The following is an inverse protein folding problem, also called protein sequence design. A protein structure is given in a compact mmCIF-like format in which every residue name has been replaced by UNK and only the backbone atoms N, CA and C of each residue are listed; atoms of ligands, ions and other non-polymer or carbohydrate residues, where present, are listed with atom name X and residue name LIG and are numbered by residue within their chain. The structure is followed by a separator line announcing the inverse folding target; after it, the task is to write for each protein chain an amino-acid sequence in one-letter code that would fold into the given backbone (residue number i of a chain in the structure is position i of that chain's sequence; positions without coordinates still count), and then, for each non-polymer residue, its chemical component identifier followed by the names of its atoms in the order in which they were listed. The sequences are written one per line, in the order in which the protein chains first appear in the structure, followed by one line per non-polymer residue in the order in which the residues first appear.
data_IF_519126261647
#
_entry.id   IF_519126261647
#
_cell.length_a   1.000
_cell.length_b   1.000
_cell.length_c   1.000
_cell.angle_alpha   90.00
_cell.angle_beta   90.00
_cell.angle_gamma   90.00
#
_symmetry.space_group_name_H-M   'P 1'
#
loop_
_entity.id
_entity.type
_entity.pdbx_description
1 polymer ?
#
# COMPACT_ATOMS: atom_id res chain seq x y z
N UNK A 1 2.28 -25.61 -21.56
CA UNK A 1 1.14 -24.41 -21.58
C UNK A 1 1.01 -24.16 -20.01
N UNK A 2 1.75 -22.38 -19.84
CA UNK A 2 1.36 -22.14 -18.25
C UNK A 2 -0.17 -21.45 -18.15
N UNK A 3 -0.85 -22.06 -17.08
CA UNK A 3 -1.90 -21.93 -16.58
C UNK A 3 -2.18 -20.03 -16.85
N UNK A 4 -3.52 -19.45 -17.38
CA UNK A 4 -3.67 -18.06 -17.20
C UNK A 4 -3.49 -17.91 -15.92
N UNK A 5 -2.80 -16.29 -15.61
CA UNK A 5 -2.76 -16.32 -14.23
C UNK A 5 -4.46 -15.94 -14.15
N UNK A 6 -5.56 -16.13 -12.83
CA UNK A 6 -6.45 -16.01 -12.71
C UNK A 6 -6.72 -14.87 -12.05
N UNK A 7 -7.78 -14.19 -12.59
CA UNK A 7 -8.24 -12.79 -11.89
C UNK A 7 -8.01 -12.60 -10.05
N UNK A 8 -7.52 -11.85 -9.67
CA UNK A 8 -7.53 -11.88 -8.15
C UNK A 8 -9.04 -11.34 -7.50
N UNK A 9 -9.90 -11.97 -8.39
CA UNK A 9 -11.21 -11.46 -7.45
C UNK A 9 -11.30 -12.54 -6.41
N UNK A 10 -10.90 -13.97 -6.01
CA UNK A 10 -10.77 -14.35 -4.62
C UNK A 10 -9.58 -14.87 -3.84
N UNK A 11 -10.08 -14.36 -2.38
CA UNK A 11 -8.30 -14.47 -1.49
C UNK A 11 -7.52 -15.93 -1.59
N UNK A 12 -8.41 -17.21 -1.89
CA UNK A 12 -7.55 -18.48 -2.11
C UNK A 12 -6.84 -18.45 -3.48
N UNK A 13 -6.94 -17.46 -4.08
CA UNK A 13 -6.01 -17.09 -5.37
C UNK A 13 -5.01 -16.19 -5.09
N UNK A 14 -4.81 -15.63 -4.29
CA UNK A 14 -4.02 -14.58 -3.64
C UNK A 14 -2.92 -15.95 -3.06
N UNK A 15 -3.65 -16.46 -1.96
CA UNK A 15 -2.69 -17.18 -0.84
C UNK A 15 -2.18 -17.98 -1.67
N UNK A 16 -2.76 -18.76 -2.48
CA UNK A 16 -1.70 -20.08 -3.35
C UNK A 16 -0.75 -19.30 -4.30
N UNK A 17 -1.03 -18.49 -4.73
CA UNK A 17 0.18 -17.51 -6.06
C UNK A 17 0.76 -17.10 -5.13
N UNK A 18 0.51 -15.95 -4.29
CA UNK A 18 1.34 -15.01 -3.25
C UNK A 18 1.88 -16.47 -2.72
N UNK A 19 1.54 -17.44 -1.65
CA UNK A 19 1.91 -18.70 -0.68
C UNK A 19 3.39 -19.51 -1.41
N UNK A 20 3.42 -19.93 -2.64
CA UNK A 20 4.24 -20.07 -3.33
C UNK A 20 5.88 -19.08 -3.44
N UNK A 21 5.42 -17.68 -3.53
CA UNK A 21 6.28 -16.92 -3.80
C UNK A 21 6.70 -16.43 -2.33
N UNK A 22 5.98 -16.73 -1.05
CA UNK A 22 6.03 -16.22 0.12
C UNK A 22 7.23 -16.62 0.78
N UNK A 23 7.52 -17.64 0.81
CA UNK A 23 9.14 -18.51 1.22
C UNK A 23 10.45 -17.89 0.70
N UNK A 24 10.66 -17.78 -0.83
CA UNK A 24 11.14 -17.22 -1.50
C UNK A 24 11.26 -15.51 -1.46
N UNK A 25 10.24 -14.81 -1.25
CA UNK A 25 10.19 -13.19 -1.48
C UNK A 25 10.70 -13.03 0.24
N UNK A 26 10.00 -13.43 1.41
CA UNK A 26 10.38 -13.55 2.75
C UNK A 26 11.90 -13.86 2.87
N UNK A 27 12.59 -15.05 2.05
CA UNK A 27 14.12 -15.28 2.17
C UNK A 27 14.85 -14.29 1.77
N UNK A 28 14.13 -13.39 0.81
CA UNK A 28 15.11 -12.64 0.10
C UNK A 28 15.20 -11.56 0.63
N UNK A 29 13.95 -11.07 1.54
CA UNK A 29 13.88 -9.66 1.98
C UNK A 29 14.54 -9.89 3.58
N UNK A 30 15.10 -11.06 3.50
CA UNK A 30 16.05 -11.54 4.96
C UNK A 30 16.85 -9.38 4.83
N UNK A 31 17.26 -9.03 6.24
CA UNK A 31 18.01 -7.94 6.44
C UNK A 31 19.47 -8.54 5.84
N UNK A 32 19.16 -7.13 5.30
CA UNK A 32 20.40 -6.93 3.96
C UNK A 32 21.44 -5.37 4.73
N UNK A 33 22.26 -5.52 4.72
CA UNK A 33 23.54 -4.30 4.51
C UNK A 33 23.66 -4.01 2.99
N UNK A 34 22.99 -2.69 2.79
CA UNK A 34 23.51 -2.24 1.48
C UNK A 34 24.52 -1.02 1.62
N UNK A 35 25.51 -1.42 0.81
CA UNK A 35 26.70 0.07 0.66
C UNK A 35 26.05 1.02 -0.39
N UNK A 36 25.71 1.95 0.25
CA UNK A 36 25.29 3.43 -0.02
C UNK A 36 26.73 4.67 -0.42
N UNK A 37 27.55 4.16 -1.43
CA UNK A 37 29.05 4.76 -1.15
C UNK A 37 30.11 4.45 -0.33
N UNK A 38 31.09 5.12 0.18
CA UNK A 38 30.99 4.34 1.63
C UNK A 38 30.78 3.99 2.55
N UNK A 39 29.14 4.22 2.95
CA UNK A 39 28.52 3.75 4.16
C UNK A 39 27.70 2.36 4.14
N UNK A 40 27.84 1.61 5.02
CA UNK A 40 27.47 0.66 5.24
C UNK A 40 25.96 0.86 6.09
N UNK A 41 24.78 0.50 5.66
CA UNK A 41 23.31 0.58 5.68
C UNK A 41 22.79 -0.30 6.00
N UNK A 42 22.10 -0.53 7.74
CA UNK A 42 21.30 -1.78 7.67
C UNK A 42 20.08 -1.37 6.73
N UNK A 43 19.46 -2.08 5.95
CA UNK A 43 18.00 -2.58 5.70
C UNK A 43 16.87 -3.26 6.66
N UNK A 44 16.21 -3.01 6.72
CA UNK A 44 14.56 -2.88 7.05
C UNK A 44 13.52 -3.33 6.25
N UNK A 45 13.11 -4.46 6.22
CA UNK A 45 12.10 -4.36 4.74
C UNK A 45 10.31 -4.42 5.53
N UNK A 46 10.14 -3.54 5.30
CA UNK A 46 8.64 -3.74 5.93
C UNK A 46 7.74 -3.65 4.59
N UNK A 47 6.38 -5.07 4.57
CA UNK A 47 5.85 -5.27 3.87
C UNK A 47 4.64 -3.91 3.85
N UNK A 48 4.41 -3.66 3.03
CA UNK A 48 2.71 -2.83 2.71
C UNK A 48 2.22 -3.12 2.02
N UNK A 49 0.56 -2.53 1.84
CA UNK A 49 -0.31 -2.68 0.68
C UNK A 49 -1.71 -3.04 1.17
N UNK A 50 -2.59 -3.75 0.34
CA UNK A 50 -4.32 -4.17 0.65
C UNK A 50 -4.15 -5.46 1.79
N UNK A 51 -5.29 -5.01 2.42
CA UNK A 51 -5.69 -6.37 3.71
C UNK A 51 -5.19 -7.43 3.46
N UNK A 52 -5.99 -8.16 2.08
CA UNK A 52 -6.07 -8.94 1.37
C UNK A 52 -4.78 -9.27 1.05
N UNK A 53 -4.26 -8.92 0.35
CA UNK A 53 -2.08 -8.96 0.21
C UNK A 53 -1.82 -9.25 1.38
N UNK A 54 -1.58 -8.12 2.32
CA UNK A 54 -0.92 -8.95 3.64
C UNK A 54 -1.26 -9.81 4.73
N UNK A 55 -2.52 -10.40 4.64
CA UNK A 55 -3.15 -11.22 4.83
C UNK A 55 -2.71 -12.81 4.87
N UNK A 56 -2.66 -12.59 3.07
CA UNK A 56 -1.89 -13.80 2.16
C UNK A 56 -0.06 -13.89 2.35
N UNK A 57 0.28 -12.59 3.02
CA UNK A 57 1.79 -12.40 2.86
C UNK A 57 2.03 -13.46 4.52
N UNK A 58 1.47 -12.54 5.77
CA UNK A 58 1.37 -12.78 6.72
C UNK A 58 1.12 -14.41 7.00
N UNK A 59 0.35 -14.97 6.49
CA UNK A 59 -0.57 -16.07 6.64
C UNK A 59 -1.91 -15.85 7.44
N UNK A 60 -2.20 -14.71 7.40
CA UNK A 60 -3.43 -14.24 8.34
C UNK A 60 -4.98 -14.67 7.69
N UNK A 61 -5.87 -15.14 8.03
CA UNK A 61 -6.98 -15.23 7.67
C UNK A 61 -8.36 -14.11 7.14
N UNK A 62 -7.57 -12.98 6.57
CA UNK A 62 -7.80 -12.14 5.99
C UNK A 62 -9.11 -11.38 7.26
N UNK A 63 -10.07 -10.48 6.15
CA UNK A 63 -11.08 -9.44 6.89
C UNK A 63 -12.29 -10.18 6.95
N UNK A 64 -12.24 -11.50 6.77
CA UNK A 64 -13.50 -12.33 7.12
C UNK A 64 -13.03 -12.64 8.94
N UNK A 65 -12.10 -13.09 9.45
CA UNK A 65 -11.85 -13.27 10.72
C UNK A 65 -12.47 -13.25 11.59
N UNK A 66 -13.11 -13.59 12.74
CA UNK A 66 -13.06 -13.26 13.73
C UNK A 66 -12.30 -11.97 14.32
N UNK A 67 -10.66 -12.41 14.03
CA UNK A 67 -9.57 -11.37 14.68
C UNK A 67 -9.43 -10.87 13.10
N UNK A 68 -10.17 -9.95 12.54
CA UNK A 68 -9.52 -9.06 11.22
C UNK A 68 -8.09 -7.93 11.74
N UNK A 69 -7.47 -7.57 12.59
CA UNK A 69 -6.72 -7.36 12.36
C UNK A 69 -5.45 -7.47 12.48
N UNK A 70 -4.28 -7.13 11.62
CA UNK A 70 -3.26 -7.59 11.47
C UNK A 70 -1.75 -7.04 12.28
N UNK A 71 -2.69 -6.05 13.25
CA UNK A 71 -1.42 -5.49 14.55
C UNK A 71 -2.04 -6.21 15.79
N UNK A 72 -1.38 -6.26 16.19
CA UNK A 72 -1.82 -6.58 17.87
C UNK A 72 -2.25 -6.07 18.91
N UNK A 73 -3.48 -6.15 19.85
CA UNK A 73 -4.14 -5.42 20.55
C UNK A 73 -3.91 -4.57 22.00
N UNK A 74 -2.74 -4.02 21.70
CA UNK A 74 -1.61 -3.21 22.90
C UNK A 74 -1.76 -2.18 23.08
N UNK A 75 -2.88 -1.11 22.87
CA UNK A 75 -3.30 0.26 23.17
C UNK A 75 -4.72 0.11 23.27
N UNK A 76 -5.74 0.85 24.10
CA UNK A 76 -6.69 0.99 24.37
C UNK A 76 -7.15 2.45 25.16
N UNK A 77 -8.06 3.03 24.47
CA UNK A 77 -8.90 4.48 25.46
C UNK A 77 -8.69 5.68 24.64
N UNK A 78 -9.78 6.88 25.06
CA UNK A 78 -10.59 7.04 24.60
C UNK A 78 -11.40 8.53 23.89
N UNK A 79 -11.72 8.93 22.64
CA UNK A 79 -12.91 9.59 22.48
C UNK A 79 -12.67 11.39 22.30
N UNK A 80 -12.72 11.99 21.56
CA UNK A 80 -14.30 13.30 20.99
C UNK A 80 -14.20 14.35 20.12
N UNK A 81 -15.14 13.92 19.28
CA UNK A 81 -15.74 14.79 18.41
C UNK A 81 -15.31 15.81 17.09
N UNK A 82 -15.78 15.20 15.30
CA UNK A 82 -15.77 15.85 14.43
C UNK A 82 -16.13 15.08 13.07
N UNK A 83 -16.25 15.89 11.44
CA UNK A 83 -16.43 14.80 10.45
C UNK A 83 -15.43 14.14 9.43
N UNK A 84 -16.20 13.08 8.70
CA UNK A 84 -15.49 12.25 7.66
C UNK A 84 -14.33 12.98 6.83
N UNK A 85 -15.34 14.44 5.91
CA UNK A 85 -14.81 14.81 4.94
C UNK A 85 -13.01 15.55 5.03
N UNK A 86 -13.27 15.70 6.64
CA UNK A 86 -11.44 16.38 6.82
C UNK A 86 -10.71 15.31 7.17
N UNK A 87 -11.31 14.68 7.81
CA UNK A 87 -9.92 13.11 8.00
C UNK A 87 -9.39 13.03 6.59
N UNK A 88 -10.23 12.60 5.28
CA UNK A 88 -9.76 12.38 4.36
C UNK A 88 -9.23 13.42 3.43
N UNK A 89 -9.38 14.68 3.41
CA UNK A 89 -9.04 16.09 2.97
C UNK A 89 -7.68 15.86 3.46
N UNK A 90 -7.75 16.01 5.06
CA UNK A 90 -6.32 16.65 5.47
C UNK A 90 -5.10 15.61 5.50
N UNK A 91 -5.47 14.68 4.39
CA UNK A 91 -4.11 13.39 4.65
C UNK A 91 -4.10 12.35 3.30
N UNK A 92 -4.57 13.20 2.13
CA UNK A 92 -4.41 12.27 0.99
C UNK A 92 -2.80 12.66 0.25
N UNK A 93 -2.03 13.90 1.02
CA UNK A 93 -0.85 14.24 1.08
C UNK A 93 0.21 12.82 1.24
N UNK A 94 1.57 12.67 0.21
CA UNK A 94 2.26 11.82 0.15
C UNK A 94 3.75 12.35 1.18
N UNK A 95 3.85 13.17 2.49
CA UNK A 95 5.14 13.93 2.98
C UNK A 95 4.79 13.28 4.55
N UNK A 96 5.73 13.66 4.99
CA UNK A 96 5.99 13.62 6.59
C UNK A 96 5.22 15.12 7.12
N UNK A 97 4.80 14.73 8.22
CA UNK A 97 3.82 15.37 9.14
C UNK A 97 4.50 16.07 9.77
N UNK A 98 3.87 17.50 10.96
CA UNK A 98 4.48 17.85 11.80
C UNK A 98 3.74 17.29 13.04
N UNK A 99 3.97 16.96 13.94
CA UNK A 99 3.23 16.74 15.34
C UNK A 99 1.89 17.44 15.55
N UNK A 100 1.90 19.09 15.17
CA UNK A 100 0.76 19.77 15.41
C UNK A 100 -0.16 19.23 14.60
N UNK A 101 0.10 18.47 13.27
CA UNK A 101 -0.89 18.01 12.48
C UNK A 101 -1.20 16.70 13.02
N UNK A 102 -0.10 15.71 13.37
CA UNK A 102 -0.85 14.60 13.75
C UNK A 102 -1.53 14.57 14.87
N UNK A 103 -1.72 15.44 15.94
CA UNK A 103 -2.38 15.75 17.00
C UNK A 103 -3.72 16.20 16.41
N UNK A 104 -4.05 17.00 15.70
CA UNK A 104 -5.44 17.46 15.02
C UNK A 104 -5.99 15.94 14.11
N UNK A 105 -5.38 15.29 13.07
CA UNK A 105 -5.90 14.29 12.72
C UNK A 105 -6.37 13.46 13.85
N UNK A 106 -5.96 13.08 14.85
CA UNK A 106 -5.99 12.24 16.14
C UNK A 106 -7.35 12.53 16.51
N UNK A 107 -7.55 14.25 16.68
CA UNK A 107 -8.84 14.49 17.13
C UNK A 107 -9.47 14.13 16.24
N UNK A 108 -9.79 14.54 14.85
CA UNK A 108 -10.34 13.89 13.68
C UNK A 108 -10.88 12.46 13.54
N UNK A 109 -10.36 11.99 14.13
CA UNK A 109 -10.69 10.79 13.76
C UNK A 109 -11.67 9.92 15.09
N UNK A 110 -11.69 10.55 16.68
CA UNK A 110 -11.64 10.15 17.30
C UNK A 110 -13.17 10.75 17.25
N UNK A 111 -13.30 11.91 17.14
CA UNK A 111 -14.32 12.61 16.44
C UNK A 111 -15.57 11.98 15.62
N UNK A 112 -14.65 11.36 14.69
CA UNK A 112 -15.23 10.50 13.42
C UNK A 112 -16.22 9.38 14.57
N UNK A 113 -15.65 8.54 15.48
CA UNK A 113 -15.88 7.75 15.63
C UNK A 113 -17.33 7.99 17.16
N UNK A 114 -16.93 8.53 17.41
CA UNK A 114 -18.00 9.19 18.11
C UNK A 114 -19.04 9.53 17.54
N UNK A 115 -19.30 10.00 16.52
CA UNK A 115 -20.24 10.36 15.58
C UNK A 115 -20.89 9.26 15.09
N UNK A 116 -19.83 7.97 14.56
CA UNK A 116 -20.82 6.47 14.68
C UNK A 116 -21.19 5.71 15.50
N UNK A 117 -20.81 5.94 17.08
CA UNK A 117 -21.40 5.29 18.23
C UNK A 117 -22.78 5.86 18.57
N UNK A 118 -22.75 7.41 18.43
CA UNK A 118 -24.12 8.23 18.94
C UNK A 118 -25.07 7.64 17.70
N UNK A 119 -24.77 8.17 16.43
CA UNK A 119 -25.53 8.03 14.90
C UNK A 119 -25.77 6.59 14.49
N UNK A 120 -25.42 5.67 14.57
CA UNK A 120 -25.07 4.06 14.39
C UNK A 120 -24.88 3.08 15.53
N UNK A 121 -25.25 3.32 16.54
CA UNK A 121 -24.81 2.65 17.56
C UNK A 121 -25.10 0.52 17.26
N UNK A 122 -25.74 0.00 16.31
CA UNK A 122 -25.84 -0.98 15.99
C UNK A 122 -25.13 -1.75 14.47
N UNK A 123 -24.05 -0.08 14.26
CA UNK A 123 -23.26 -1.05 13.25
C UNK A 123 -21.92 -1.83 13.28
N UNK A 124 -21.58 -2.74 12.81
CA UNK A 124 -20.41 -3.81 12.64
C UNK A 124 -19.21 -2.51 12.90
N UNK A 125 -18.39 -2.37 13.29
CA UNK A 125 -16.97 -1.90 13.33
C UNK A 125 -16.08 -2.67 12.07
N UNK A 126 -15.89 -2.15 10.60
CA UNK A 126 -14.98 -2.27 9.87
C UNK A 126 -13.96 -2.62 10.13
N UNK A 127 -12.82 -3.53 9.83
CA UNK A 127 -11.45 -3.59 10.16
C UNK A 127 -10.87 -2.50 9.64
N UNK A 128 -11.05 -1.28 8.61
CA UNK A 128 -10.61 -0.32 8.08
C UNK A 128 -10.88 0.84 9.15
N UNK A 129 -12.22 0.64 9.56
CA UNK A 129 -12.56 1.79 10.83
C UNK A 129 -11.40 1.63 11.99
N UNK A 130 -11.27 0.16 12.22
CA UNK A 130 -10.76 -0.48 13.48
C UNK A 130 -9.23 0.08 13.50
N UNK A 131 -8.38 0.09 11.92
CA UNK A 131 -7.05 0.08 11.85
C UNK A 131 -6.88 1.82 12.39
N UNK A 132 -7.95 2.68 11.90
CA UNK A 132 -7.78 4.53 11.27
C UNK A 132 -7.65 4.17 12.79
N UNK A 133 -8.89 4.44 13.93
CA UNK A 133 -8.88 4.13 15.66
C UNK A 133 -7.69 4.43 15.99
N UNK A 134 -7.49 2.43 15.94
CA UNK A 134 -6.81 2.33 17.15
C UNK A 134 -5.29 2.28 16.69
N UNK A 135 -4.65 2.37 15.49
CA UNK A 135 -3.44 1.85 14.95
C UNK A 135 -2.69 3.10 14.13
N UNK A 136 -3.57 3.47 13.43
CA UNK A 136 -2.68 5.00 12.64
C UNK A 136 -1.88 6.07 13.02
N UNK A 137 -3.16 6.82 14.06
CA UNK A 137 -2.00 7.48 15.36
C UNK A 137 -0.98 7.02 15.72
N UNK A 138 -1.09 6.00 16.27
CA UNK A 138 0.43 5.45 17.16
C UNK A 138 1.32 5.38 16.18
N UNK A 139 1.12 4.95 14.83
CA UNK A 139 2.22 4.63 13.79
C UNK A 139 2.53 6.29 13.33
N UNK A 140 1.86 7.05 13.12
CA UNK A 140 2.06 7.85 12.40
C UNK A 140 2.69 9.13 13.83
N UNK A 141 2.75 8.85 15.28
CA UNK A 141 3.99 9.34 16.13
C UNK A 141 4.85 8.81 16.08
N UNK A 142 5.49 7.66 15.31
CA UNK A 142 6.77 6.58 15.19
C UNK A 142 7.09 7.14 13.90
N UNK A 143 6.18 7.16 13.03
CA UNK A 143 7.22 7.31 11.48
C UNK A 143 6.57 9.00 11.24
N UNK A 144 5.75 9.82 11.61
CA UNK A 144 5.41 11.22 10.84
C UNK A 144 5.28 11.17 9.41
N UNK A 145 4.61 9.97 9.17
CA UNK A 145 4.17 9.64 7.44
C UNK A 145 3.14 8.63 7.75
N UNK A 146 1.75 8.41 6.76
CA UNK A 146 0.88 8.04 6.67
C UNK A 146 0.29 7.55 5.01
N UNK A 147 0.45 8.64 4.16
CA UNK A 147 0.11 8.66 2.95
C UNK A 147 1.05 7.89 2.47
N UNK A 148 2.53 7.97 2.52
CA UNK A 148 3.96 7.46 1.90
C UNK A 148 3.37 6.02 1.40
N UNK A 149 2.53 5.42 2.89
CA UNK A 149 2.32 4.15 2.68
C UNK A 149 1.18 3.49 1.84
N UNK A 150 0.46 4.35 1.58
CA UNK A 150 -0.94 4.20 0.94
C UNK A 150 -0.90 3.44 -0.37
N UNK A 151 -2.25 2.90 -0.75
CA UNK A 151 -1.89 1.85 -2.56
C UNK A 151 -2.49 3.23 -3.43
N UNK A 152 -2.62 4.69 -3.02
CA UNK A 152 -2.68 5.80 -4.29
C UNK A 152 -0.91 5.27 -5.39
N UNK A 153 0.04 4.98 -4.54
CA UNK A 153 1.01 4.82 -5.30
C UNK A 153 1.00 3.90 -6.22
N UNK A 154 0.44 2.69 -5.91
CA UNK A 154 0.28 1.42 -7.00
C UNK A 154 -0.77 1.33 -7.76
N UNK A 155 -1.88 2.33 -7.69
CA UNK A 155 -3.03 2.79 -8.66
C UNK A 155 -2.24 3.52 -9.64
N UNK A 156 -2.00 4.08 -9.06
CA UNK A 156 -0.76 5.18 -10.13
C UNK A 156 -0.43 4.58 -11.24
N UNK A 157 1.01 3.59 -10.88
CA UNK A 157 1.50 2.85 -11.32
C UNK A 157 0.77 1.71 -12.14
N UNK A 158 -0.63 1.37 -11.84
CA UNK A 158 -0.88 0.39 -12.39
C UNK A 158 -1.77 1.31 -14.14
N UNK A 159 -2.27 2.47 -13.59
CA UNK A 159 -2.27 3.37 -14.37
C UNK A 159 -1.38 3.05 -15.98
N UNK A 160 -0.08 3.06 -15.97
CA UNK A 160 1.09 2.72 -16.40
C UNK A 160 1.06 1.47 -17.05
N UNK A 161 1.26 0.77 -15.98
CA UNK A 161 1.25 -1.23 -16.75
C UNK A 161 -0.18 -1.31 -17.85
N UNK A 162 -1.07 -0.34 -17.21
CA UNK A 162 -2.73 -0.71 -18.29
C UNK A 162 -2.25 -0.21 -19.70
N UNK A 163 -1.08 1.33 -19.61
CA UNK A 163 -0.74 2.16 -20.38
C UNK A 163 0.49 1.27 -21.83
N UNK A 164 1.02 0.93 -21.17
CA UNK A 164 2.25 -0.31 -21.85
C UNK A 164 1.41 -1.91 -22.03
N UNK A 165 0.56 -2.55 -21.46
CA UNK A 165 -0.61 -3.29 -21.93
C UNK A 165 -0.76 -3.09 -23.49
N UNK A 166 -1.67 -1.97 -23.38
CA UNK A 166 -2.14 -1.77 -24.53
C UNK A 166 -1.35 -1.48 -25.35
N UNK A 167 -0.05 -0.77 -25.32
CA UNK A 167 1.04 -0.65 -26.30
C UNK A 167 1.89 -1.82 -27.03
N UNK A 168 1.36 -3.24 -26.39
CA UNK A 168 2.23 -4.12 -26.42
C UNK A 168 0.90 -5.38 -27.07
N UNK A 169 -0.25 -4.63 -26.97
CA UNK A 169 -1.61 -5.42 -27.25
C UNK A 169 -1.55 -6.33 -28.60
N UNK A 170 -0.27 -5.98 -29.67
CA UNK A 170 0.34 -6.84 -30.77
C UNK A 170 0.63 -8.03 -30.25
N UNK A 171 1.43 -7.95 -29.69
CA UNK A 171 2.30 -9.54 -29.00
C UNK A 171 1.88 -10.71 -28.67
N UNK A 172 1.82 -11.43 -29.09
CA UNK A 172 0.93 -12.98 -28.76
C UNK A 172 1.43 -13.35 -27.29
N UNK A 173 2.35 -13.23 -27.27
CA UNK A 173 2.96 -13.82 -25.88
C UNK A 173 2.73 -13.05 -24.55
N UNK A 174 2.33 -13.74 -23.58
CA UNK A 174 2.10 -12.27 -22.32
C UNK A 174 3.37 -12.93 -21.51
N UNK A 175 3.86 -13.55 -21.29
CA UNK A 175 5.30 -13.67 -20.81
C UNK A 175 6.52 -12.62 -21.30
N UNK A 176 6.48 -12.68 -22.35
CA UNK A 176 6.98 -11.30 -22.73
C UNK A 176 6.75 -10.10 -22.91
N UNK A 177 5.50 -9.84 -22.81
CA UNK A 177 4.65 -8.37 -22.57
C UNK A 177 5.07 -8.33 -21.04
N UNK A 178 4.74 -8.96 -20.08
CA UNK A 178 5.12 -8.53 -18.96
C UNK A 178 7.00 -8.11 -18.57
N UNK A 179 7.74 -8.89 -19.11
CA UNK A 179 8.75 -8.81 -18.98
C UNK A 179 9.46 -7.60 -19.60
N UNK A 180 8.78 -7.09 -20.92
CA UNK A 180 8.95 -5.67 -21.15
C UNK A 180 8.05 -4.69 -20.74
N UNK A 181 7.38 -5.02 -19.92
CA UNK A 181 7.00 -3.96 -19.15
C UNK A 181 7.94 -3.54 -17.92
N UNK A 182 7.98 -4.60 -17.31
CA UNK A 182 9.21 -4.50 -16.45
C UNK A 182 10.07 -3.90 -17.28
N UNK A 183 11.13 -4.10 -17.66
CA UNK A 183 11.95 -3.35 -17.97
C UNK A 183 11.62 -1.98 -18.15
N UNK A 184 10.53 -1.43 -19.18
CA UNK A 184 10.18 0.20 -19.47
C UNK A 184 10.19 0.54 -18.49
N UNK A 185 9.44 0.49 -17.17
CA UNK A 185 9.20 0.62 -16.17
C UNK A 185 10.76 0.60 -15.27
N UNK A 186 11.68 -0.63 -16.10
CA UNK A 186 13.08 0.38 -14.88
C UNK A 186 13.65 1.22 -16.14
N UNK A 187 13.94 1.52 -17.31
CA UNK A 187 13.94 2.68 -18.16
C UNK A 187 13.55 3.61 -17.70
N UNK A 188 12.57 3.53 -17.37
CA UNK A 188 11.59 5.19 -16.87
C UNK A 188 12.50 5.84 -15.74
N UNK A 189 12.24 4.40 -14.61
CA UNK A 189 13.24 4.90 -13.21
C UNK A 189 14.84 5.63 -13.57
N UNK A 190 15.90 4.99 -14.72
CA UNK A 190 17.11 5.33 -14.79
C UNK A 190 16.62 6.74 -15.68
N UNK A 191 15.45 6.72 -16.56
CA UNK A 191 16.03 8.04 -17.21
C UNK A 191 15.48 9.22 -15.94
N UNK A 192 14.65 9.12 -15.02
CA UNK A 192 13.79 10.09 -14.43
C UNK A 192 15.43 10.70 -13.68
N UNK A 193 15.99 9.40 -12.73
CA UNK A 193 17.48 9.81 -11.94
C UNK A 193 18.48 10.09 -12.75
N UNK A 194 18.60 10.09 -14.21
CA UNK A 194 19.40 10.76 -15.02
C UNK A 194 18.72 12.36 -15.86
N UNK A 195 17.61 12.84 -14.88
CA UNK A 195 17.29 14.05 -15.04
C UNK A 195 16.82 14.62 -16.14
N UNK A 196 16.57 13.36 -17.32
CA UNK A 196 16.22 13.57 -18.78
C UNK A 196 14.70 13.13 -18.68
N UNK A 197 14.29 14.66 -18.63
CA UNK A 197 12.88 14.68 -18.45
C UNK A 197 12.46 14.68 -20.09
N UNK A 198 11.38 13.28 -20.93
CA UNK A 198 11.14 13.66 -21.88
C UNK A 198 9.78 14.91 -21.63
N UNK A 199 10.23 15.94 -22.20
CA UNK A 199 9.03 16.97 -22.24
C UNK A 199 7.67 16.56 -22.61
N UNK A 200 7.57 15.86 -23.59
CA UNK A 200 6.30 15.49 -23.93
C UNK A 200 6.22 13.40 -24.28
N UNK A 201 5.45 12.84 -22.90
CA UNK A 201 5.29 11.63 -23.38
C UNK A 201 4.35 11.20 -24.61
N UNK A 202 4.40 12.02 -25.60
CA UNK A 202 3.46 11.72 -26.20
C UNK A 202 3.88 11.76 -28.08
N UNK A 203 5.12 12.40 -28.39
CA UNK A 203 5.92 12.93 -29.37
C UNK A 203 7.14 11.77 -29.64
N UNK A 204 7.70 11.38 -28.65
CA UNK A 204 8.96 10.53 -29.27
C UNK A 204 9.21 9.38 -29.63
N UNK A 205 7.63 8.59 -29.95
CA UNK A 205 7.35 7.58 -30.60
C UNK A 205 6.09 7.75 -31.66
N UNK A 206 6.34 8.58 -32.44
CA UNK A 206 5.18 9.19 -33.47
C UNK A 206 5.99 8.12 -34.98
#
# INVERSE_FOLDING_TARGET
MMPKPKKSSDADDCHENLGQLRDELFGQLQFRSVQVGDLQKEVFWFATGDLKLLSALYGHMGSASSHPCLLPVSTLYPTRSASLLQVSQAWNECNAKAQAQINEFGKLVDDYVTFLKEKLPSMTITPKCHLLYSHVQSFMDQHLFWGLISEQSIEALHAVVNRDERRLASQRNRSEIVVKIIQYSFLRNVLFDMEIVCEDDDELFK
#
